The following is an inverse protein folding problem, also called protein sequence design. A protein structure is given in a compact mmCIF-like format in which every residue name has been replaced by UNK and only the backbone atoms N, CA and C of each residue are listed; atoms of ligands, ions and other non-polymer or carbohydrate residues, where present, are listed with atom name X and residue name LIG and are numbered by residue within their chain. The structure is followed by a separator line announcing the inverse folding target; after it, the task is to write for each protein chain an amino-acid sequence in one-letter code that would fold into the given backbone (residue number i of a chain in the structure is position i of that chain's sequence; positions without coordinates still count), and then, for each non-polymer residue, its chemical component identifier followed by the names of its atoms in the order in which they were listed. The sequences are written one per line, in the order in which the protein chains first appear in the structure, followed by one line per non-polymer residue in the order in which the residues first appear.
data_IF_633994495967
#
_entry.id   IF_633994495967
#
_cell.length_a   1.000
_cell.length_b   1.000
_cell.length_c   1.000
_cell.angle_alpha   90.00
_cell.angle_beta   90.00
_cell.angle_gamma   90.00
#
_symmetry.space_group_name_H-M   'P 1'
#
loop_
_entity.id
_entity.type
_entity.pdbx_description
1 polymer ?
#
# COMPACT_ATOMS: atom_id res chain seq x y z
N UNK A 1 19.33 36.64 -11.62
CA UNK A 1 19.59 35.83 -10.46
C UNK A 1 19.26 34.91 -10.40
N UNK A 2 20.04 33.44 -10.70
CA UNK A 2 19.22 32.24 -10.88
C UNK A 2 19.47 31.71 -9.58
N UNK A 3 17.69 31.08 -9.09
CA UNK A 3 17.78 29.94 -8.03
C UNK A 3 18.71 28.63 -7.57
N UNK A 4 19.26 29.08 -6.40
CA UNK A 4 20.40 27.96 -5.96
C UNK A 4 19.62 26.74 -6.22
N UNK A 5 19.69 26.27 -7.02
CA UNK A 5 18.79 24.71 -6.91
C UNK A 5 19.73 24.11 -5.76
N UNK A 6 18.69 23.76 -4.74
CA UNK A 6 19.37 22.96 -3.28
C UNK A 6 19.04 21.15 -3.83
N UNK A 7 20.01 20.36 -3.73
CA UNK A 7 19.86 18.71 -4.53
C UNK A 7 18.89 18.33 -2.94
N UNK A 8 18.40 17.43 -3.91
CA UNK A 8 16.92 16.80 -2.87
C UNK A 8 17.75 16.28 -1.85
N UNK A 9 17.11 15.81 -0.68
CA UNK A 9 17.75 15.03 0.38
C UNK A 9 17.40 13.61 0.02
N UNK A 10 18.71 12.44 0.50
CA UNK A 10 18.50 11.26 0.24
C UNK A 10 17.16 10.74 0.72
N UNK A 11 16.46 10.91 1.52
CA UNK A 11 14.82 10.81 1.75
C UNK A 11 13.95 11.13 1.42
N UNK A 12 14.26 12.15 -0.28
CA UNK A 12 13.13 12.59 -0.22
C UNK A 12 13.46 12.07 -2.27
N UNK A 13 11.95 11.17 -2.50
CA UNK A 13 12.03 9.98 -3.60
C UNK A 13 10.92 10.55 -4.60
N UNK A 14 10.49 10.30 -5.92
CA UNK A 14 9.44 10.50 -6.23
C UNK A 14 8.97 9.39 -7.31
N UNK A 15 8.14 9.01 -7.06
CA UNK A 15 7.75 7.57 -7.62
C UNK A 15 6.73 7.91 -9.15
N UNK A 16 6.32 9.14 -9.37
CA UNK A 16 5.53 9.30 -10.43
C UNK A 16 3.75 9.52 -10.08
N UNK A 17 3.62 8.90 -8.61
CA UNK A 17 2.58 9.02 -8.26
C UNK A 17 1.75 9.62 -6.80
N UNK A 18 0.84 10.92 -6.26
CA UNK A 18 0.39 11.16 -5.61
C UNK A 18 -0.07 10.23 -4.37
N UNK A 19 0.37 10.00 -3.30
CA UNK A 19 0.72 8.60 -1.97
C UNK A 19 -0.35 9.33 -1.30
N UNK A 20 -1.56 8.92 -0.51
CA UNK A 20 -2.35 9.56 0.20
C UNK A 20 -2.42 8.14 1.84
N UNK A 21 -1.91 7.41 1.82
CA UNK A 21 -1.16 6.48 2.59
C UNK A 21 -0.07 5.40 2.54
N UNK A 22 0.50 5.56 4.11
CA UNK A 22 1.99 4.53 3.19
C UNK A 22 1.59 3.57 4.75
N UNK A 23 2.19 3.04 4.57
CA UNK A 23 2.67 1.61 5.99
C UNK A 23 4.28 1.17 5.86
N UNK A 24 5.07 0.57 6.78
CA UNK A 24 6.00 -0.19 7.02
C UNK A 24 5.72 -1.96 6.94
N UNK A 25 6.53 -2.14 5.90
CA UNK A 25 6.24 -3.64 5.71
C UNK A 25 6.71 -4.32 6.69
N UNK A 26 6.09 -5.54 7.44
CA UNK A 26 6.76 -6.53 8.42
C UNK A 26 7.62 -6.95 8.59
N UNK A 27 8.93 -6.79 9.22
CA UNK A 27 10.15 -8.15 8.65
C UNK A 27 9.90 -9.05 8.46
N UNK A 28 9.00 -9.93 9.34
CA UNK A 28 8.19 -11.48 9.36
C UNK A 28 7.84 -11.64 8.01
N UNK A 29 6.92 -10.54 7.30
CA UNK A 29 7.13 -11.29 5.91
C UNK A 29 7.87 -10.87 5.06
N UNK A 30 8.73 -10.10 5.23
CA UNK A 30 10.05 -9.77 4.44
C UNK A 30 10.74 -10.94 4.31
N UNK A 31 11.62 -11.43 5.67
CA UNK A 31 12.02 -12.62 6.21
C UNK A 31 11.16 -14.03 5.28
N UNK A 32 9.77 -14.02 5.64
CA UNK A 32 9.45 -15.56 5.65
C UNK A 32 9.13 -15.81 3.52
N UNK A 33 9.33 -14.66 2.78
CA UNK A 33 9.61 -14.77 1.83
C UNK A 33 11.05 -14.47 0.90
N UNK A 34 12.21 -14.88 2.10
CA UNK A 34 13.09 -15.59 1.26
C UNK A 34 13.72 -14.09 0.86
N UNK A 35 13.11 -12.76 0.61
CA UNK A 35 14.01 -11.85 0.08
C UNK A 35 15.83 -11.86 0.52
N UNK A 36 16.38 -12.03 -0.43
CA UNK A 36 18.01 -11.95 0.42
C UNK A 36 18.32 -10.79 1.23
N UNK A 37 17.65 -9.97 0.58
CA UNK A 37 17.64 -8.38 1.47
C UNK A 37 17.21 -8.71 2.29
N UNK A 38 17.57 -8.42 3.31
CA UNK A 38 16.85 -7.94 4.83
C UNK A 38 16.95 -6.71 4.78
N UNK A 39 16.01 -5.88 4.27
CA UNK A 39 15.86 -4.67 3.44
C UNK A 39 14.50 -3.95 4.63
N UNK A 40 14.30 -2.61 5.09
CA UNK A 40 13.16 -2.20 5.18
C UNK A 40 12.52 -2.01 4.27
N UNK A 41 11.14 -2.42 4.15
CA UNK A 41 10.90 -2.10 2.94
C UNK A 41 8.92 -0.62 2.94
N UNK A 42 8.39 0.23 2.21
CA UNK A 42 7.79 0.67 2.77
C UNK A 42 6.63 0.48 1.59
N UNK A 43 5.67 0.32 2.04
CA UNK A 43 4.23 0.21 0.97
C UNK A 43 3.40 1.42 0.94
N UNK A 44 3.34 2.27 -0.31
CA UNK A 44 2.91 3.72 -0.70
C UNK A 44 0.94 3.34 -1.63
N UNK A 45 0.24 3.83 -1.29
CA UNK A 45 -1.17 3.64 -1.74
C UNK A 45 -1.58 5.41 -2.45
N UNK A 46 -1.62 5.39 -3.38
CA UNK A 46 -2.60 6.50 -4.47
C UNK A 46 -2.82 6.47 -5.35
N UNK A 47 -2.59 7.58 -5.74
CA UNK A 47 -3.32 8.25 -7.70
C UNK A 47 -3.85 9.27 -7.93
N UNK A 48 -4.08 9.51 -9.11
CA UNK A 48 -4.46 10.83 -9.84
C UNK A 48 -6.17 10.72 -9.91
N UNK A 49 -6.22 9.86 -8.99
CA UNK A 49 -8.04 9.33 -9.19
C UNK A 49 -8.69 8.81 -10.49
N UNK A 50 -9.91 9.56 -10.70
CA UNK A 50 -10.38 8.87 -11.54
C UNK A 50 -10.51 9.55 -13.34
N UNK A 51 -9.53 10.67 -12.90
CA UNK A 51 -9.71 12.06 -13.77
C UNK A 51 -8.75 11.46 -14.81
N UNK A 52 -8.37 11.63 -16.15
CA UNK A 52 -7.49 11.46 -17.33
C UNK A 52 -6.59 11.72 -17.63
N UNK A 53 -5.85 12.29 -16.54
CA UNK A 53 -4.76 13.00 -15.65
C UNK A 53 -3.34 12.78 -16.35
N UNK A 54 -3.73 11.25 -16.59
CA UNK A 54 -2.21 10.34 -17.26
C UNK A 54 -1.54 10.27 -15.82
N UNK A 55 -1.89 10.04 -14.43
CA UNK A 55 -1.30 9.73 -13.38
C UNK A 55 -1.78 8.55 -13.08
N UNK A 56 -1.15 7.15 -12.70
CA UNK A 56 -2.26 6.20 -12.65
C UNK A 56 -2.38 5.95 -11.26
N UNK A 57 -3.39 5.47 -10.57
CA UNK A 57 -3.54 4.68 -9.41
C UNK A 57 -2.94 3.85 -8.84
N UNK A 58 -2.25 3.42 -7.91
CA UNK A 58 -0.80 2.11 -7.65
C UNK A 58 -0.98 2.35 -6.41
N UNK A 59 -0.61 0.97 -5.85
CA UNK A 59 0.97 0.61 -4.53
C UNK A 59 1.53 0.42 -5.24
N UNK A 60 2.54 1.22 -4.71
CA UNK A 60 4.12 0.79 -4.81
C UNK A 60 4.97 0.62 -3.48
N UNK A 61 5.88 -0.91 -3.89
CA UNK A 61 6.54 -0.60 -2.45
C UNK A 61 8.07 -0.30 -3.25
N UNK A 62 8.83 0.75 -1.93
CA UNK A 62 10.34 1.34 -2.32
C UNK A 62 10.86 0.09 -0.90
N UNK A 63 12.32 0.19 -1.43
CA UNK A 63 13.21 -0.34 -0.01
C UNK A 63 13.44 1.38 0.85
N UNK A 64 13.95 1.35 1.31
CA UNK A 64 14.23 2.05 2.08
C UNK A 64 15.92 1.46 3.29
N UNK A 65 16.94 2.14 2.53
CA UNK A 65 18.13 2.09 3.62
C UNK A 65 17.77 3.22 4.91
N UNK A 66 18.06 1.71 6.19
CA UNK A 66 18.99 3.14 6.96
C UNK A 66 19.99 3.29 7.36
N UNK A 67 20.57 2.99 6.51
CA UNK A 67 22.22 3.07 6.83
C UNK A 67 22.39 4.68 6.62
N UNK A 68 21.71 4.65 4.95
CA UNK A 68 21.95 5.92 4.24
C UNK A 68 20.79 7.23 4.37
N UNK A 69 20.00 6.18 5.20
CA UNK A 69 18.47 7.40 5.50
C UNK A 69 18.03 7.51 4.27
N UNK A 70 17.54 6.48 3.03
CA UNK A 70 17.42 7.10 1.58
C UNK A 70 16.13 5.93 1.15
N UNK A 71 15.51 6.28 0.45
CA UNK A 71 14.60 5.72 -0.41
C UNK A 71 15.18 5.40 -1.66
N UNK A 72 15.05 4.05 -2.29
CA UNK A 72 15.12 3.60 -3.75
C UNK A 72 14.70 4.21 -4.65
N UNK A 73 16.36 4.65 -5.57
CA UNK A 73 15.86 5.48 -6.96
C UNK A 73 14.46 4.71 -7.68
N UNK A 74 14.38 3.48 -7.72
CA UNK A 74 13.04 2.75 -8.58
C UNK A 74 12.51 1.95 -7.65
N UNK A 75 11.37 2.01 -7.64
CA UNK A 75 10.27 1.15 -6.99
C UNK A 75 10.49 -0.28 -7.36
N UNK A 76 10.82 -0.96 -5.94
CA UNK A 76 10.81 -2.88 -6.31
C UNK A 76 9.38 -3.15 -6.69
N UNK A 77 8.01 -2.47 -6.62
CA UNK A 77 6.80 -3.38 -7.31
C UNK A 77 6.04 -1.85 -7.26
N UNK A 78 5.53 -1.46 -8.74
CA UNK A 78 4.34 -0.59 -8.80
C UNK A 78 3.12 -1.45 -9.47
N UNK A 79 1.98 -1.88 -8.52
CA UNK A 79 1.14 -2.32 -9.18
C UNK A 79 -0.37 -1.36 -9.53
N UNK A 80 -0.37 -1.36 -10.32
CA UNK A 80 -1.57 -0.58 -11.11
C UNK A 80 -3.06 -0.90 -10.26
N UNK A 81 -4.09 0.02 -9.95
CA UNK A 81 -5.44 -0.32 -9.27
C UNK A 81 -6.46 0.12 -10.67
N UNK A 82 -5.94 0.34 -11.41
CA UNK A 82 -6.33 1.27 -12.71
C UNK A 82 -7.22 2.42 -12.54
N UNK A 83 -8.72 2.58 -12.90
CA UNK A 83 -8.82 3.25 -11.84
C UNK A 83 -9.54 3.87 -11.07
N UNK A 84 -9.50 2.51 -9.81
CA UNK A 84 -9.96 2.54 -8.57
C UNK A 84 -8.49 2.92 -8.15
N UNK A 85 -8.95 4.58 -6.86
CA UNK A 85 -8.13 5.25 -6.50
C UNK A 85 -8.04 4.43 -4.81
N UNK A 86 -6.60 3.82 -4.04
CA UNK A 86 -6.65 3.51 -3.21
C UNK A 86 -6.17 4.81 -2.14
N UNK A 87 -7.21 4.90 -1.32
CA UNK A 87 -6.87 6.44 -0.44
C UNK A 87 -6.64 6.02 0.88
N UNK A 88 -7.19 4.82 1.17
CA UNK A 88 -6.97 4.54 2.70
C UNK A 88 -6.36 3.27 2.28
N UNK A 89 -5.38 2.94 3.27
CA UNK A 89 -5.00 1.05 3.44
C UNK A 89 -4.42 1.21 5.03
N UNK A 90 -4.84 -0.19 5.07
CA UNK A 90 -4.14 -1.04 6.30
C UNK A 90 -3.10 -2.28 5.99
N UNK A 91 -2.16 -2.53 6.55
CA UNK A 91 -1.85 -3.37 6.85
C UNK A 91 -2.20 -4.98 7.52
N UNK A 92 -2.01 -5.98 7.27
CA UNK A 92 -2.44 -6.68 8.40
C UNK A 92 -1.67 -7.18 9.08
N UNK A 93 -1.67 -6.93 10.58
CA UNK A 93 -0.34 -7.74 11.20
C UNK A 93 0.26 -8.50 11.30
N UNK A 94 -0.18 -9.70 11.02
CA UNK A 94 -0.05 -11.04 10.79
C UNK A 94 1.12 -11.21 9.63
N UNK A 95 0.81 -9.85 8.18
CA UNK A 95 1.44 -9.96 7.43
C UNK A 95 0.45 -10.66 6.07
N UNK A 96 -0.53 -11.18 6.38
CA UNK A 96 -1.33 -12.38 5.61
C UNK A 96 -1.44 -11.09 3.82
N UNK A 97 -1.82 -9.86 4.17
CA UNK A 97 -1.99 -9.14 2.98
C UNK A 97 -2.49 -7.72 3.23
N UNK A 98 -3.47 -6.86 2.74
CA UNK A 98 -3.48 -5.62 3.04
C UNK A 98 -4.64 -5.37 2.05
N UNK A 99 -5.40 -4.38 3.29
CA UNK A 99 -6.86 -4.03 2.68
C UNK A 99 -6.94 -2.49 1.90
N UNK A 100 -7.59 -1.78 1.07
CA UNK A 100 -7.30 -0.90 0.57
C UNK A 100 -8.93 -0.24 0.43
N UNK A 101 -9.38 0.85 0.73
CA UNK A 101 -10.58 1.69 0.55
C UNK A 101 -10.36 2.29 -0.46
N UNK A 102 -10.98 1.95 -1.89
CA UNK A 102 -11.19 2.82 -3.17
C UNK A 102 -12.09 4.21 -2.70
N UNK A 103 -11.48 5.06 -3.54
CA UNK A 103 -12.78 6.30 -3.60
C UNK A 103 -13.66 6.15 -4.77
N UNK A 104 -13.26 5.43 -5.44
CA UNK A 104 -14.22 4.86 -6.97
C UNK A 104 -14.16 3.63 -7.28
N UNK A 105 -14.91 3.06 -7.44
CA UNK A 105 -15.98 2.76 -6.54
C UNK A 105 -15.87 2.65 -5.12
N UNK A 106 -16.57 2.97 -3.86
CA UNK A 106 -16.34 3.44 -2.60
C UNK A 106 -16.32 1.75 -2.30
N UNK A 107 -15.33 0.90 -2.42
CA UNK A 107 -15.22 -0.46 -2.32
C UNK A 107 -13.73 -1.12 -1.04
N UNK A 108 -14.50 -1.63 -0.86
CA UNK A 108 -12.70 -2.27 -0.15
C UNK A 108 -12.07 -2.98 -1.01
N UNK A 109 -10.56 -3.28 -0.94
CA UNK A 109 -10.45 -4.30 -2.05
C UNK A 109 -9.10 -5.19 -1.19
N UNK A 110 -8.75 -6.54 -1.44
CA UNK A 110 -7.89 -6.91 -0.19
C UNK A 110 -7.16 -7.16 -1.12
N UNK A 111 -5.25 -7.02 -1.24
CA UNK A 111 -4.41 -7.99 -1.85
C UNK A 111 -3.60 -8.54 -1.28
N UNK A 112 -3.09 -9.55 -1.71
CA UNK A 112 -1.98 -10.54 -1.51
C UNK A 112 -0.75 -10.11 -1.81
N UNK A 113 0.39 -10.49 -0.78
CA UNK A 113 1.34 -10.72 -1.91
C UNK A 113 1.74 -11.45 -2.58
N UNK A 114 2.21 -11.61 -3.72
CA UNK A 114 2.16 -12.14 -5.10
C UNK A 114 3.42 -13.26 -4.38
N UNK A 115 4.06 -14.34 -4.94
CA UNK A 115 4.92 -15.36 -4.48
C UNK A 115 5.57 -15.47 -6.12
N UNK A 116 5.33 -14.74 -7.29
CA UNK A 116 5.66 -15.34 -8.53
C UNK A 116 7.24 -15.48 -8.43
N UNK A 117 7.86 -17.10 -8.40
CA UNK A 117 9.31 -17.03 -8.34
C UNK A 117 9.85 -16.83 -9.87
N UNK A 118 9.57 -15.74 -10.76
CA UNK A 118 9.97 -15.44 -11.66
C UNK A 118 11.53 -15.54 -11.81
N UNK A 119 12.33 -15.64 -12.32
CA UNK A 119 13.99 -16.17 -12.71
C UNK A 119 14.49 -14.77 -11.81
N UNK A 120 14.22 -13.62 -11.78
CA UNK A 120 14.95 -12.32 -10.81
C UNK A 120 14.42 -12.43 -10.45
N UNK A 121 15.60 -12.89 -9.07
CA UNK A 121 15.81 -12.90 -7.63
C UNK A 121 14.65 -12.38 -6.72
N UNK A 122 13.82 -13.12 -6.08
CA UNK A 122 12.99 -12.63 -5.07
C UNK A 122 12.78 -11.12 -4.63
N UNK A 123 11.83 -10.83 -5.51
CA UNK A 123 11.18 -9.41 -5.74
C UNK A 123 9.52 -9.31 -4.71
N UNK A 124 9.52 -8.31 -3.45
CA UNK A 124 8.66 -8.37 -3.05
C UNK A 124 7.31 -7.32 -4.06
N UNK A 125 6.48 -8.07 -4.18
CA UNK A 125 5.26 -7.95 -5.01
C UNK A 125 3.52 -8.35 -4.59
N UNK A 126 2.69 -7.84 -4.70
CA UNK A 126 1.40 -7.41 -4.51
C UNK A 126 0.53 -8.22 -6.00
N UNK A 127 -0.85 -8.56 -5.56
CA UNK A 127 -1.74 -8.43 -6.95
C UNK A 127 -3.21 -8.31 -5.96
N UNK A 128 -3.91 -7.99 -6.63
CA UNK A 128 -5.17 -8.01 -6.70
C UNK A 128 -6.10 -9.52 -5.90
N UNK A 129 -6.57 -10.04 -4.99
CA UNK A 129 -6.78 -10.88 -4.58
C UNK A 129 -8.45 -11.15 -4.91
N UNK A 130 -8.53 -12.37 -5.05
CA UNK A 130 -10.38 -12.64 -5.56
C UNK A 130 -11.03 -12.63 -3.94
N UNK A 131 -10.34 -12.57 -3.14
CA UNK A 131 -10.89 -12.27 -1.45
C UNK A 131 -12.56 -11.37 -1.77
N UNK A 132 -13.62 -11.76 -1.35
CA UNK A 132 -14.91 -10.83 -1.38
C UNK A 132 -14.87 -10.67 0.03
N UNK A 133 -15.41 -9.36 0.45
CA UNK A 133 -15.65 -9.22 1.39
C UNK A 133 -16.76 -7.76 2.25
N UNK A 134 -17.37 -9.52 1.86
CA UNK A 134 -18.43 -9.04 2.37
C UNK A 134 -19.33 -8.05 3.81
N UNK A 135 -18.72 -8.44 4.53
CA UNK A 135 -19.29 -7.24 5.43
C UNK A 135 -18.82 -5.74 5.34
N UNK A 136 -17.74 -5.83 4.09
CA UNK A 136 -17.35 -4.56 3.70
C UNK A 136 -17.77 -3.97 2.34
N UNK A 137 -19.08 -4.61 1.65
CA UNK A 137 -19.95 -4.47 0.90
C UNK A 137 -21.24 -2.95 1.25
N UNK A 138 -21.36 -1.80 0.59
CA UNK A 138 -22.09 -0.91 0.77
C UNK A 138 -22.25 -0.06 2.24
N UNK A 139 -20.70 -0.41 2.30
CA UNK A 139 -20.41 0.43 3.88
C UNK A 139 -20.06 2.02 3.44
N UNK A 140 -20.54 2.31 1.84
CA UNK A 140 -19.36 3.66 1.90
C UNK A 140 -17.94 3.86 1.87
N UNK A 141 -17.46 5.38 1.46
CA UNK A 141 -16.58 5.65 1.30
C UNK A 141 -15.94 5.36 2.79
N UNK A 142 -14.35 4.70 2.98
CA UNK A 142 -13.91 4.32 4.58
C UNK A 142 -12.76 5.76 4.67
N UNK A 143 -12.55 6.52 5.84
CA UNK A 143 -11.65 7.42 5.89
C UNK A 143 -10.35 6.67 6.89
N UNK A 144 -10.94 5.82 8.05
CA UNK A 144 -10.28 5.17 8.35
C UNK A 144 -10.02 3.43 8.20
N UNK A 145 -8.77 3.12 8.22
CA UNK A 145 -8.60 1.36 7.99
C UNK A 145 -7.46 1.37 9.41
N UNK A 146 -7.84 -0.13 10.43
CA UNK A 146 -6.93 -0.35 11.29
C UNK A 146 -7.30 -1.65 11.53
N UNK A 147 -6.00 -2.60 11.60
CA UNK A 147 -6.10 -3.82 12.26
C UNK A 147 -5.85 -3.68 13.75
N UNK A 148 -6.51 -4.47 14.63
CA UNK A 148 -6.17 -5.29 15.72
C UNK A 148 -4.61 -5.76 15.45
N UNK A 149 -3.92 -5.79 16.95
CA UNK A 149 -2.68 -6.17 17.21
C UNK A 149 -2.38 -7.63 16.22
N UNK A 150 -3.24 -8.63 16.88
CA UNK A 150 -3.05 -9.96 15.96
C UNK A 150 -3.68 -10.00 14.44
N UNK A 151 -3.93 -9.11 13.74
CA UNK A 151 -4.44 -9.09 12.55
C UNK A 151 -5.90 -10.12 12.09
N UNK A 152 -6.25 -10.28 13.08
CA UNK A 152 -7.86 -10.93 13.09
C UNK A 152 -9.22 -10.32 13.05
N UNK A 153 -8.93 -8.76 13.18
CA UNK A 153 -9.99 -7.87 13.31
C UNK A 153 -9.60 -6.51 12.89
N UNK A 154 -10.54 -6.11 12.02
CA UNK A 154 -10.58 -4.69 11.27
C UNK A 154 -11.64 -3.66 11.67
N UNK A 155 -10.74 -2.81 12.18
CA UNK A 155 -12.09 -1.72 12.32
C UNK A 155 -11.43 -0.49 11.09
N UNK A 156 -12.91 -0.27 11.10
CA UNK A 156 -13.58 0.83 9.36
C UNK A 156 -13.98 1.64 10.19
N UNK A 157 -13.57 3.30 9.53
CA UNK A 157 -14.53 4.51 10.14
C UNK A 157 -14.83 5.22 8.68
N UNK A 158 -16.25 5.44 8.47
CA UNK A 158 -16.74 6.04 7.18
C UNK A 158 -16.88 7.54 7.54
N UNK A 159 -17.33 8.49 6.75
CA UNK A 159 -18.10 9.49 6.84
C UNK A 159 -19.56 9.58 7.80
N UNK A 160 -19.67 9.91 9.02
CA UNK A 160 -21.30 9.53 9.48
C UNK A 160 -20.92 9.63 10.93
N UNK A 161 -19.62 9.80 11.31
CA UNK A 161 -19.47 9.32 12.66
C UNK A 161 -19.69 7.58 13.53
N UNK A 162 -20.21 6.68 12.09
CA UNK A 162 -20.26 5.64 12.82
C UNK A 162 -18.54 4.67 12.10
N UNK A 163 -18.27 4.16 13.61
CA UNK A 163 -17.27 3.04 13.24
C UNK A 163 -17.53 1.63 13.29
N UNK A 164 -17.02 1.24 12.62
CA UNK A 164 -17.93 -0.27 12.31
C UNK A 164 -16.23 -1.68 12.43
N UNK A 165 -16.13 -2.38 13.38
CA UNK A 165 -15.81 -3.42 13.45
C UNK A 165 -15.87 -4.82 12.71
N UNK A 166 -15.04 -5.15 12.03
CA UNK A 166 -15.38 -6.43 11.03
C UNK A 166 -14.14 -7.46 12.01
N UNK A 167 -14.45 -8.69 11.47
CA UNK A 167 -13.74 -9.89 11.96
C UNK A 167 -13.55 -10.50 10.68
N UNK A 168 -12.27 -10.06 10.39
CA UNK A 168 -11.53 -10.85 8.79
C UNK A 168 -11.35 -11.85 9.20
N UNK A 169 -12.20 -12.78 8.28
CA UNK A 169 -11.33 -14.43 8.26
C UNK A 169 -10.59 -14.63 7.36
#
# INVERSE_FOLDING_TARGET
MGKRQIPDPPNFKKYGVPFYSVAWIPQHVVKSRQIETAGNYLLFAGGGGAGHSGIPNALVIAHFDVASNSLSDQPVCKLGTDSELPYRMALNSNGDGLICAMETPMVCRWFDWDQNKSSEIHKLSLKLSEKVLSQLEDVGQQLALAFNNDGTALAAGGGGWQSKGFQVA
#
